data_IF_873188717459
#
_entry.id   IF_873188717459
#
_cell.length_a   1.000
_cell.length_b   1.000
_cell.length_c   1.000
_cell.angle_alpha   90.00
_cell.angle_beta   90.00
_cell.angle_gamma   90.00
#
_symmetry.space_group_name_H-M   'P 1'
#
loop_
_entity.id
_entity.type
_entity.pdbx_description
1 polymer ?
#
# COMPACT_ATOMS: atom_id res chain seq x y z
N UNK A 1 -10.15 15.22 -2.47
CA UNK A 1 -10.83 14.67 -3.44
C UNK A 1 -10.59 13.57 -4.38
N UNK A 2 -9.21 13.54 -4.95
CA UNK A 2 -8.70 12.72 -6.11
C UNK A 2 -8.44 11.75 -5.41
N UNK A 3 -7.57 11.78 -4.10
CA UNK A 3 -7.62 10.49 -3.09
C UNK A 3 -8.49 9.17 -3.24
N UNK A 4 -9.74 10.00 -2.75
CA UNK A 4 -11.39 9.18 -2.31
C UNK A 4 -11.14 8.53 -3.59
N UNK A 5 -11.54 9.20 -4.90
CA UNK A 5 -12.17 8.59 -5.85
C UNK A 5 -11.03 7.64 -7.04
N UNK A 6 -9.81 7.68 -6.39
CA UNK A 6 -8.78 6.62 -6.55
C UNK A 6 -8.45 5.20 -5.84
N UNK A 7 -8.71 5.53 -4.50
CA UNK A 7 -8.63 4.47 -3.79
C UNK A 7 -10.15 3.86 -2.76
N UNK A 8 -10.81 4.57 -2.36
CA UNK A 8 -11.75 4.22 -1.70
C UNK A 8 -12.85 3.86 -3.09
N UNK A 9 -13.43 4.30 -3.59
CA UNK A 9 -14.36 4.06 -4.81
C UNK A 9 -13.77 2.46 -6.00
N UNK A 10 -12.80 2.39 -6.09
CA UNK A 10 -12.28 1.04 -6.23
C UNK A 10 -12.19 -0.27 -5.54
N UNK A 11 -11.78 0.21 -4.56
CA UNK A 11 -11.91 -0.71 -3.17
C UNK A 11 -13.17 -1.06 -2.70
N UNK A 12 -14.40 -0.45 -2.63
CA UNK A 12 -15.41 -0.70 -2.29
C UNK A 12 -16.52 -1.41 -3.06
N UNK A 13 -15.80 -0.95 -4.75
CA UNK A 13 -16.70 -2.16 -5.82
C UNK A 13 -15.88 -3.33 -5.75
N UNK A 14 -14.32 -3.70 -5.49
CA UNK A 14 -14.06 -4.68 -5.38
C UNK A 14 -14.48 -5.59 -4.45
N UNK A 15 -15.28 -4.75 -3.07
CA UNK A 15 -15.47 -5.25 -1.59
C UNK A 15 -16.96 -5.94 -2.28
N UNK A 16 -17.57 -5.88 -3.03
CA UNK A 16 -18.92 -6.43 -3.15
C UNK A 16 -18.61 -7.30 -4.12
N UNK A 17 -17.47 -6.87 -5.26
CA UNK A 17 -17.44 -8.20 -6.11
C UNK A 17 -16.92 -9.36 -4.96
N UNK A 18 -16.12 -8.97 -4.25
CA UNK A 18 -15.59 -10.08 -3.49
C UNK A 18 -16.25 -10.82 -2.71
N UNK A 19 -17.44 -10.33 -2.02
CA UNK A 19 -19.12 -10.61 -1.52
C UNK A 19 -19.78 -11.52 -2.28
N UNK A 20 -20.17 -10.79 -3.22
CA UNK A 20 -20.44 -11.66 -4.36
C UNK A 20 -19.94 -13.23 -5.20
N UNK A 21 -18.67 -13.36 -4.72
CA UNK A 21 -17.67 -14.01 -5.43
C UNK A 21 -17.90 -15.31 -3.71
N UNK A 22 -17.67 -14.69 -2.56
CA UNK A 22 -17.60 -15.55 -1.63
C UNK A 22 -19.33 -16.25 -1.71
N UNK A 23 -20.47 -16.02 -2.14
CA UNK A 23 -21.32 -16.43 -2.03
C UNK A 23 -21.79 -17.20 -2.78
N UNK A 24 -21.03 -17.09 -3.78
CA UNK A 24 -21.27 -18.03 -4.91
C UNK A 24 -20.32 -19.28 -4.88
N UNK A 25 -19.61 -19.21 -3.96
CA UNK A 25 -18.26 -20.13 -3.50
C UNK A 25 -18.96 -21.38 -2.89
N UNK A 26 -19.01 -22.87 -3.90
CA UNK A 26 -19.73 -23.82 -3.22
C UNK A 26 -19.06 -24.74 -2.18
N UNK A 27 -18.22 -24.56 -1.86
CA UNK A 27 -17.48 -24.74 -0.66
C UNK A 27 -17.59 -23.51 0.58
N UNK A 28 -18.16 -23.35 1.32
CA UNK A 28 -18.04 -22.92 2.39
C UNK A 28 -17.96 -23.78 3.68
N UNK A 29 -16.84 -23.55 4.16
CA UNK A 29 -16.66 -24.49 5.60
C UNK A 29 -15.68 -25.37 5.59
N UNK A 30 -14.96 -25.88 4.54
CA UNK A 30 -13.50 -26.59 4.43
C UNK A 30 -12.00 -26.73 4.60
N UNK A 31 -11.21 -27.28 5.18
CA UNK A 31 -9.83 -26.81 4.79
C UNK A 31 -9.90 -27.87 3.17
N UNK A 32 -9.19 -26.39 2.71
CA UNK A 32 -8.82 -27.24 0.90
C UNK A 32 -7.44 -27.39 1.03
N UNK A 33 -7.36 -28.99 0.79
CA UNK A 33 -6.28 -29.85 0.85
C UNK A 33 -5.13 -29.34 0.37
N UNK A 34 -3.85 -29.27 0.64
CA UNK A 34 -2.72 -28.70 -0.25
C UNK A 34 -2.43 -27.35 0.34
N UNK A 35 -3.26 -26.89 0.68
CA UNK A 35 -3.15 -25.34 1.20
C UNK A 35 -3.14 -24.90 2.50
N UNK A 36 -1.71 -24.21 2.69
CA UNK A 36 -1.69 -23.80 4.68
C UNK A 36 -2.44 -22.90 4.99
N UNK A 37 -2.77 -23.10 6.77
CA UNK A 37 -3.34 -22.82 7.35
C UNK A 37 -4.11 -21.19 7.08
N UNK A 38 -2.81 -20.41 6.82
CA UNK A 38 -2.81 -19.30 6.40
C UNK A 38 -4.28 -19.08 5.44
N UNK A 39 -4.32 -19.65 4.53
CA UNK A 39 -5.52 -20.02 3.14
C UNK A 39 -6.67 -20.91 3.69
N UNK A 40 -6.44 -21.63 4.62
CA UNK A 40 -7.53 -22.02 4.66
C UNK A 40 -8.79 -20.98 6.03
N UNK A 41 -7.82 -20.53 6.57
CA UNK A 41 -8.45 -19.20 7.93
C UNK A 41 -9.51 -18.25 6.80
N UNK A 42 -9.61 -18.20 5.41
CA UNK A 42 -10.43 -17.69 4.31
C UNK A 42 -11.78 -18.03 4.32
N UNK A 43 -12.33 -17.56 4.05
CA UNK A 43 -13.83 -18.06 3.12
C UNK A 43 -14.20 -19.16 3.93
N UNK A 44 -14.06 -19.07 5.26
CA UNK A 44 -14.40 -20.45 6.15
C UNK A 44 -16.29 -20.18 6.70
N UNK A 45 -16.30 -18.58 6.96
CA UNK A 45 -17.95 -18.72 7.49
C UNK A 45 -18.39 -17.48 6.43
N UNK A 46 -19.43 -17.29 6.98
CA UNK A 46 -20.51 -16.12 6.17
C UNK A 46 -19.99 -14.74 6.50
N UNK A 47 -19.95 -13.96 6.22
CA UNK A 47 -19.72 -12.35 6.44
C UNK A 47 -21.00 -11.69 7.54
N UNK A 48 -20.62 -11.55 8.45
CA UNK A 48 -21.49 -10.77 9.12
C UNK A 48 -21.83 -9.48 8.69
N UNK A 49 -23.17 -8.52 9.63
CA UNK A 49 -23.28 -7.06 9.09
C UNK A 49 -22.09 -6.24 9.91
N UNK A 50 -21.55 -6.45 10.85
CA UNK A 50 -20.64 -6.17 11.48
C UNK A 50 -19.23 -5.70 10.37
N UNK A 51 -18.95 -6.72 10.35
CA UNK A 51 -17.91 -6.78 9.31
C UNK A 51 -18.01 -5.90 7.75
N UNK A 52 -19.17 -6.14 7.33
CA UNK A 52 -20.01 -5.09 6.10
C UNK A 52 -19.62 -3.77 6.42
N UNK A 53 -20.01 -3.56 7.29
CA UNK A 53 -19.88 -2.06 7.93
C UNK A 53 -18.58 -1.52 8.44
N UNK A 54 -17.82 -2.68 9.15
CA UNK A 54 -16.30 -1.89 8.91
C UNK A 54 -15.49 -2.13 7.48
N UNK A 55 -15.95 -2.57 6.45
CA UNK A 55 -15.31 -2.65 5.31
C UNK A 55 -15.70 -1.16 4.37
N UNK A 56 -17.11 -1.26 4.51
CA UNK A 56 -17.86 -0.13 4.10
C UNK A 56 -17.32 1.48 4.55
N UNK A 57 -16.97 1.26 5.85
CA UNK A 57 -16.00 2.67 6.29
C UNK A 57 -14.75 2.24 6.12
N UNK A 58 -14.20 1.36 6.17
CA UNK A 58 -12.87 1.05 5.60
C UNK A 58 -11.81 1.84 6.31
N UNK A 59 -11.96 2.99 7.54
CA UNK A 59 -10.93 3.52 8.25
C UNK A 59 -10.84 2.92 9.48
N UNK A 60 -12.28 2.02 10.30
CA UNK A 60 -12.40 1.69 11.50
C UNK A 60 -11.21 0.03 11.16
N UNK A 61 -11.09 -0.27 12.44
CA UNK A 61 -9.87 -1.83 12.85
C UNK A 61 -10.78 -2.70 11.98
N UNK A 62 -10.73 -2.93 10.75
CA UNK A 62 -11.21 -3.72 9.94
C UNK A 62 -10.98 -5.36 10.27
N UNK A 63 -12.09 -6.30 9.98
CA UNK A 63 -11.58 -7.53 9.81
C UNK A 63 -10.87 -8.22 8.78
N UNK A 64 -9.64 -7.70 8.23
CA UNK A 64 -9.56 -7.79 6.51
C UNK A 64 -9.54 -9.72 6.29
N UNK A 65 -9.15 -10.29 6.76
CA UNK A 65 -8.74 -11.92 7.07
C UNK A 65 -10.07 -12.20 6.23
N UNK A 66 -10.92 -12.14 6.73
CA UNK A 66 -12.41 -12.86 6.55
C UNK A 66 -12.33 -12.95 5.15
N UNK A 67 -12.87 -11.69 4.41
CA UNK A 67 -12.73 -11.73 2.90
C UNK A 67 -11.46 -11.46 1.80
N UNK A 68 -10.66 -10.43 2.13
CA UNK A 68 -9.35 -10.07 1.28
C UNK A 68 -8.13 -9.95 2.08
N UNK A 69 -7.58 -10.20 2.59
CA UNK A 69 -6.22 -9.58 3.12
C UNK A 69 -5.80 -8.60 2.52
N UNK A 70 -5.68 -8.29 0.72
CA UNK A 70 -4.95 -7.36 0.54
C UNK A 70 -5.38 -5.84 1.34
N UNK A 71 -6.73 -5.95 1.76
CA UNK A 71 -7.48 -4.80 2.14
C UNK A 71 -6.74 -4.23 3.44
N UNK A 72 -5.40 -5.08 4.09
CA UNK A 72 -5.40 -4.11 5.46
C UNK A 72 -4.26 -3.18 5.29
N UNK A 73 -3.67 -2.91 4.33
CA UNK A 73 -2.86 -1.73 3.40
C UNK A 73 -3.45 -0.60 3.27
N UNK A 74 -4.92 -0.63 2.18
CA UNK A 74 -5.51 0.33 2.42
C UNK A 74 -6.49 0.81 3.27
N UNK A 75 -6.63 0.21 4.27
CA UNK A 75 -7.43 0.71 5.83
C UNK A 75 -6.37 2.20 5.81
N UNK A 76 -4.85 1.78 6.18
CA UNK A 76 -4.07 2.34 6.31
C UNK A 76 -3.91 3.91 5.49
N UNK A 77 -4.08 3.08 3.95
CA UNK A 77 -4.06 4.31 3.16
C UNK A 77 -5.19 5.76 3.16
N UNK A 78 -5.86 5.07 3.54
CA UNK A 78 -7.08 5.76 3.92
C UNK A 78 -6.92 6.49 4.82
N UNK A 79 -6.92 6.17 6.16
CA UNK A 79 -6.55 7.12 7.43
C UNK A 79 -5.70 8.04 6.88
N UNK A 80 -4.54 7.63 6.30
CA UNK A 80 -3.40 8.10 5.76
C UNK A 80 -3.74 9.34 5.32
N UNK A 81 -4.36 9.08 4.03
CA UNK A 81 -5.15 10.18 3.26
C UNK A 81 -5.81 11.34 3.38
N UNK A 82 -6.34 10.84 4.87
CA UNK A 82 -7.02 11.85 5.49
C UNK A 82 -6.51 13.34 5.93
N UNK A 83 -5.19 12.50 6.99
CA UNK A 83 -4.46 13.27 8.03
C UNK A 83 -3.13 13.76 6.68
N UNK A 84 -3.16 13.33 5.48
CA UNK A 84 -1.38 13.55 5.39
C UNK A 84 -1.42 15.39 5.00
N UNK A 85 -2.93 15.50 4.35
CA UNK A 85 -2.45 17.22 3.82
C UNK A 85 -2.20 18.25 4.66
N UNK A 86 -2.36 17.36 6.00
CA UNK A 86 -2.34 18.55 7.40
C UNK A 86 -1.06 18.40 7.99
N UNK A 87 -0.45 17.11 7.62
CA UNK A 87 0.79 16.41 8.31
C UNK A 87 1.98 17.08 7.41
N UNK A 88 1.67 17.65 5.97
CA UNK A 88 2.43 18.12 4.72
C UNK A 88 2.19 19.43 5.40
N UNK A 89 1.57 20.29 5.61
CA UNK A 89 1.27 21.72 6.00
C UNK A 89 2.29 21.94 7.44
N UNK A 90 1.65 21.17 8.56
CA UNK A 90 2.76 21.38 9.81
C UNK A 90 4.84 20.99 9.37
N UNK A 91 4.78 19.79 8.22
CA UNK A 91 6.09 19.59 8.26
C UNK A 91 6.93 20.31 7.44
N UNK A 92 5.94 20.83 6.37
CA UNK A 92 6.95 21.88 5.26
C UNK A 92 7.55 22.40 5.55
N UNK A 93 7.89 23.62 6.52
CA UNK A 93 8.64 24.64 7.53
C UNK A 93 9.43 23.47 8.51
N UNK A 94 9.46 22.18 8.54
CA UNK A 94 10.15 21.57 9.92
C UNK A 94 11.79 21.23 8.93
N UNK A 95 12.52 21.53 9.42
CA UNK A 95 14.04 21.23 9.14
C UNK A 95 14.21 19.51 9.30
N UNK A 96 14.83 18.81 8.06
CA UNK A 96 15.11 17.28 7.85
C UNK A 96 15.27 16.31 8.62
N UNK A 97 16.40 17.28 9.96
CA UNK A 97 16.75 16.43 10.94
C UNK A 97 15.45 15.82 11.77
N UNK A 98 14.60 16.82 12.00
CA UNK A 98 13.52 16.56 12.92
C UNK A 98 12.14 15.62 11.69
N UNK A 99 12.16 15.55 10.65
CA UNK A 99 11.36 14.88 9.70
C UNK A 99 11.95 13.19 10.00
N UNK A 100 13.27 12.65 10.06
CA UNK A 100 13.50 12.03 10.67
C UNK A 100 13.14 11.91 12.10
N UNK A 101 13.89 12.28 13.02
CA UNK A 101 13.03 12.06 14.02
C UNK A 101 11.40 11.71 14.61
N UNK A 102 10.84 12.47 13.56
CA UNK A 102 9.23 12.10 13.84
C UNK A 102 8.92 10.86 13.32
N UNK A 103 9.54 10.70 12.42
CA UNK A 103 9.50 8.80 11.30
C UNK A 103 9.95 8.21 12.50
N UNK A 104 10.47 8.16 13.30
CA UNK A 104 11.65 7.10 14.49
C UNK A 104 10.41 7.13 14.94
N UNK A 105 10.03 8.43 15.98
CA UNK A 105 8.49 8.34 16.64
C UNK A 105 7.69 7.50 16.17
N UNK A 106 7.08 7.80 15.50
CA UNK A 106 6.08 6.93 14.96
C UNK A 106 6.29 5.62 14.92
N UNK A 107 7.52 5.18 14.29
CA UNK A 107 7.59 4.15 14.52
C UNK A 107 7.95 3.16 15.76
N UNK A 108 8.42 4.22 16.69
CA UNK A 108 8.66 3.55 18.09
C UNK A 108 6.91 3.40 18.87
N UNK A 109 6.08 4.42 18.74
CA UNK A 109 4.74 4.01 18.70
C UNK A 109 4.25 2.58 18.58
N UNK A 110 4.27 2.05 17.44
CA UNK A 110 4.01 0.79 16.90
C UNK A 110 4.43 -0.14 17.54
N UNK A 111 5.84 -0.32 17.76
CA UNK A 111 6.70 -0.84 18.47
C UNK A 111 6.23 -1.35 19.78
N UNK A 112 5.89 0.17 20.74
CA UNK A 112 5.19 -0.01 21.81
C UNK A 112 4.06 -0.31 21.49
N UNK A 113 2.96 -0.54 20.64
CA UNK A 113 1.65 -0.97 20.72
C UNK A 113 1.93 -2.61 20.66
N UNK A 114 2.81 -3.19 20.41
CA UNK A 114 3.51 -4.87 20.33
C UNK A 114 3.82 -4.86 21.87
N UNK A 115 4.63 -4.57 22.27
CA UNK A 115 4.96 -4.77 23.20
C UNK A 115 3.87 -4.84 24.89
N UNK A 116 3.00 -3.79 24.57
CA UNK A 116 1.82 -3.43 25.84
C UNK A 116 0.99 -3.89 24.95
N UNK A 117 0.44 -4.44 23.76
CA UNK A 117 -0.95 -4.52 23.56
C UNK A 117 -2.14 -3.50 23.84
N UNK A 118 -1.52 -2.45 23.55
CA UNK A 118 -2.67 -1.01 23.87
C UNK A 118 -3.94 -1.72 22.98
N UNK A 119 -3.89 -1.44 21.82
CA UNK A 119 -4.48 -2.01 20.54
C UNK A 119 -4.41 -3.52 19.80
N UNK A 120 -5.80 -4.03 20.22
CA UNK A 120 -5.77 -5.26 19.33
C UNK A 120 -6.37 -5.34 17.67
N UNK A 121 -5.32 -6.08 16.84
CA UNK A 121 -5.76 -5.57 15.41
C UNK A 121 -7.18 -6.68 14.92
N UNK A 122 -7.95 -6.74 14.28
CA UNK A 122 -8.89 -7.61 14.19
C UNK A 122 -9.01 -7.70 12.97
N UNK A 123 -7.98 -7.04 11.97
CA UNK A 123 -7.34 -7.94 10.90
C UNK A 123 -5.66 -8.04 10.85
N UNK A 124 -5.29 -8.23 9.53
CA UNK A 124 -3.91 -8.08 9.61
C UNK A 124 -3.28 -6.68 9.98
N UNK A 125 -2.91 -6.44 10.98
CA UNK A 125 -1.70 -4.99 11.38
C UNK A 125 -2.87 -3.53 11.40
N UNK A 126 -4.36 -3.65 11.69
CA UNK A 126 -5.84 -2.70 11.17
C UNK A 126 -5.77 -1.87 12.48
N UNK A 127 -4.76 -2.13 13.70
CA UNK A 127 -4.72 -0.75 14.56
C UNK A 127 -4.42 0.46 14.32
N UNK A 128 -4.92 1.54 14.79
CA UNK A 128 -4.46 2.82 14.46
C UNK A 128 -3.04 3.31 14.44
N UNK A 129 -2.45 2.50 15.56
CA UNK A 129 -0.75 2.72 16.07
C UNK A 129 -0.20 1.99 15.19
N UNK A 130 -0.20 0.80 14.24
CA UNK A 130 -0.05 0.55 13.40
C UNK A 130 -0.02 1.87 11.95
N UNK A 131 -0.75 2.10 12.10
CA UNK A 131 -1.14 3.52 10.84
C UNK A 131 -0.28 4.73 11.31
N UNK A 132 0.26 4.94 12.46
CA UNK A 132 1.56 5.74 12.42
C UNK A 132 2.70 5.44 12.28
N UNK A 133 3.11 3.73 12.45
CA UNK A 133 3.84 3.40 11.39
C UNK A 133 3.82 3.59 10.20
N UNK A 134 2.95 3.18 9.09
CA UNK A 134 2.98 3.24 7.87
C UNK A 134 2.90 4.97 7.31
N UNK A 135 2.41 5.57 8.47
CA UNK A 135 2.67 7.42 7.96
C UNK A 135 3.81 7.36 8.15
N UNK A 136 5.02 7.10 8.96
CA UNK A 136 6.38 7.62 8.76
C UNK A 136 6.67 7.61 7.39
N UNK A 137 6.74 6.04 6.57
CA UNK A 137 6.70 5.84 5.08
C UNK A 137 6.26 6.83 4.11
N UNK A 138 5.08 7.57 4.43
CA UNK A 138 4.59 9.28 4.29
C UNK A 138 5.77 9.96 4.06
N UNK A 139 5.74 10.27 5.36
CA UNK A 139 6.64 11.11 5.90
C UNK A 139 8.15 11.12 4.91
N UNK A 140 8.69 9.34 5.10
CA UNK A 140 10.15 9.84 3.97
C UNK A 140 10.04 9.76 2.78
N UNK A 141 8.60 9.69 2.17
CA UNK A 141 8.37 10.16 0.70
C UNK A 141 8.00 11.16 0.70
N UNK A 142 7.33 11.97 1.60
CA UNK A 142 7.43 13.78 1.30
C UNK A 142 8.81 14.32 1.71
N UNK A 143 9.75 13.90 2.52
CA UNK A 143 10.74 14.14 2.20
C UNK A 143 11.82 14.21 1.39
N UNK A 144 11.90 12.85 0.41
CA UNK A 144 12.30 12.63 -1.26
C UNK A 144 11.96 13.69 -1.58
N UNK A 145 10.23 13.85 -1.81
CA UNK A 145 9.81 14.92 -3.15
C UNK A 145 10.40 16.30 -2.40
N UNK A 146 10.20 16.95 -1.43
CA UNK A 146 11.17 18.16 -1.29
C UNK A 146 12.56 18.03 -1.64
N UNK A 147 13.34 17.28 -0.93
CA UNK A 147 14.48 17.06 -1.40
C UNK A 147 15.34 16.63 -2.93
N UNK A 148 14.10 16.09 -3.65
CA UNK A 148 13.96 15.50 -4.69
C UNK A 148 15.05 16.07 -5.79
N UNK A 149 15.35 17.36 -5.95
CA UNK A 149 17.06 18.32 -6.76
C UNK A 149 17.96 17.73 -6.33
N UNK A 150 18.06 17.95 -4.74
CA UNK A 150 19.66 18.11 -3.96
C UNK A 150 19.37 16.42 -3.82
N UNK A 151 19.04 15.58 -3.68
CA UNK A 151 19.32 13.91 -3.25
C UNK A 151 19.46 13.77 -4.92
N UNK A 152 19.15 14.41 -6.33
CA UNK A 152 19.50 13.76 -7.32
C UNK A 152 20.99 14.07 -7.80
N UNK A 153 20.94 15.29 -7.35
CA UNK A 153 22.15 16.28 -7.62
C UNK A 153 23.28 15.36 -6.65
N UNK A 154 23.39 15.32 -5.62
CA UNK A 154 24.23 14.38 -4.65
C UNK A 154 24.54 13.17 -5.10
N UNK A 155 23.38 12.15 -5.18
CA UNK A 155 23.59 10.38 -5.76
C UNK A 155 24.51 10.80 -7.60
N UNK A 156 24.18 11.50 -8.07
CA UNK A 156 25.05 11.61 -9.45
C UNK A 156 26.62 12.18 -9.19
N UNK A 157 26.57 13.39 -8.46
CA UNK A 157 28.50 13.19 -8.15
C UNK A 157 29.35 12.49 -7.49
N UNK A 158 28.21 11.11 -6.93
CA UNK A 158 28.62 10.13 -6.28
C UNK A 158 30.02 9.43 -7.23
N UNK A 159 30.97 8.36 -7.10
CA UNK A 159 31.75 8.13 -7.58
C UNK A 159 31.40 6.56 -8.54
N UNK A 160 31.97 6.01 -8.92
CA UNK A 160 30.36 4.40 -9.56
C UNK A 160 30.74 3.40 -8.29
N UNK A 161 31.63 3.28 -7.57
CA UNK A 161 31.34 2.46 -6.66
C UNK A 161 30.34 3.03 -5.19
N UNK A 162 30.51 3.70 -4.90
CA UNK A 162 29.41 4.07 -4.17
C UNK A 162 27.61 3.95 -4.73
N UNK A 163 27.92 4.41 -5.92
CA UNK A 163 26.55 4.33 -6.66
C UNK A 163 25.96 2.56 -6.51
N UNK A 164 27.08 1.58 -7.26
CA UNK A 164 27.10 0.52 -6.76
C UNK A 164 26.90 -0.21 -5.39
N UNK A 165 27.52 0.62 -4.18
CA UNK A 165 27.39 0.13 -3.11
C UNK A 165 25.43 0.74 -2.74
N UNK A 166 25.07 1.91 -2.75
CA UNK A 166 23.74 1.88 -2.56
C UNK A 166 22.99 0.91 -3.20
N UNK A 167 22.99 0.32 -4.58
CA UNK A 167 22.40 -0.61 -5.46
C UNK A 167 22.41 -2.15 -4.48
N UNK A 168 23.99 -2.34 -4.04
CA UNK A 168 24.17 -3.92 -3.51
C UNK A 168 23.17 -3.75 -2.00
N UNK A 169 23.34 -2.32 -0.76
CA UNK A 169 22.55 -2.20 0.33
C UNK A 169 21.06 -1.87 0.04
N UNK A 170 20.89 -1.87 -0.87
CA UNK A 170 19.26 -1.47 -1.00
C UNK A 170 18.90 -3.06 -1.78
N UNK A 171 19.32 -3.33 -2.61
CA UNK A 171 19.26 -5.56 -2.69
C UNK A 171 19.33 -5.83 -1.05
N UNK A 172 20.23 -5.68 -0.41
CA UNK A 172 20.09 -6.86 0.75
C UNK A 172 18.58 -6.19 1.67
N UNK A 173 18.53 -5.10 1.45
CA UNK A 173 17.75 -4.73 2.87
C UNK A 173 16.29 -5.04 2.00
N UNK A 174 16.26 -4.71 0.92
CA UNK A 174 14.94 -5.31 0.33
C UNK A 174 14.52 -6.76 0.02
N UNK A 175 15.58 -7.44 -0.30
CA UNK A 175 15.56 -9.27 -0.17
C UNK A 175 15.84 -9.82 1.02
N UNK A 176 17.04 -9.35 2.16
CA UNK A 176 17.32 -10.09 3.45
C UNK A 176 16.90 -9.57 4.61
N UNK A 177 15.53 -8.74 4.87
CA UNK A 177 15.31 -8.22 5.93
C UNK A 177 14.93 -9.22 6.70
N UNK A 178 14.31 -10.52 6.60
CA UNK A 178 14.05 -11.58 6.83
C UNK A 178 15.54 -12.07 7.78
N UNK A 179 16.61 -12.33 7.44
CA UNK A 179 18.05 -12.57 6.94
C UNK A 179 18.63 -11.45 8.42
N UNK A 180 18.48 -10.70 8.28
CA UNK A 180 18.75 -9.46 9.01
C UNK A 180 18.44 -9.64 10.37
N UNK A 181 16.85 -9.83 10.73
CA UNK A 181 15.81 -9.73 12.02
C UNK A 181 16.17 -11.47 12.69
N UNK A 182 16.36 -12.49 11.78
CA UNK A 182 17.34 -13.80 12.51
C UNK A 182 18.65 -13.68 13.25
N UNK A 183 19.39 -12.29 12.47
CA UNK A 183 20.60 -12.19 12.90
C UNK A 183 20.67 -11.62 14.29
N UNK A 184 19.66 -10.47 14.31
CA UNK A 184 19.38 -9.70 15.31
C UNK A 184 19.10 -10.58 16.34
N UNK A 185 18.27 -11.53 16.20
CA UNK A 185 17.70 -12.64 17.31
C UNK A 185 18.98 -13.31 17.95
N UNK A 186 19.45 -13.78 17.14
CA UNK A 186 20.92 -14.30 17.67
C UNK A 186 22.51 -13.86 18.52
N UNK A 187 22.64 -12.37 17.98
CA UNK A 187 23.13 -11.88 19.05
C UNK A 187 22.17 -11.39 20.38
N UNK A 188 20.92 -12.25 20.82
CA UNK A 188 20.48 -11.91 21.96
C UNK A 188 19.35 -10.27 21.35
N UNK A 189 19.22 -9.95 20.61
CA UNK A 189 18.15 -8.99 20.62
C UNK A 189 16.97 -9.32 19.86
N UNK A 190 15.92 -9.29 21.45
CA UNK A 190 14.45 -9.46 20.91
C UNK A 190 14.05 -9.14 20.05
N UNK A 191 13.38 -9.40 19.02
CA UNK A 191 12.60 -8.94 17.83
C UNK A 191 11.07 -9.76 17.96
N UNK A 192 10.29 -9.26 18.62
CA UNK A 192 9.38 -9.77 19.23
C UNK A 192 8.42 -9.16 18.15
N UNK A 193 8.69 -8.14 17.75
CA UNK A 193 8.21 -7.18 16.47
C UNK A 193 8.76 -7.45 15.03
N UNK A 194 9.27 -8.69 14.99
CA UNK A 194 9.77 -8.98 13.14
C UNK A 194 9.21 -8.10 12.17
N UNK A 195 8.19 -8.05 12.21
CA UNK A 195 7.12 -7.45 10.86
C UNK A 195 7.76 -5.98 10.75
N UNK A 196 7.37 -5.19 11.99
CA UNK A 196 7.77 -3.74 11.83
C UNK A 196 9.07 -3.10 11.48
N UNK A 197 10.26 -4.35 12.05
CA UNK A 197 11.30 -3.82 11.99
C UNK A 197 11.69 -4.38 10.30
N UNK A 198 11.54 -5.51 10.10
CA UNK A 198 11.18 -5.85 8.77
C UNK A 198 10.70 -4.98 7.67
N UNK A 199 9.46 -4.52 7.76
CA UNK A 199 9.12 -3.56 6.97
C UNK A 199 10.05 -1.97 6.96
N UNK A 200 10.74 -1.18 7.96
CA UNK A 200 11.35 -0.29 7.92
C UNK A 200 12.44 -0.61 7.40
N UNK A 201 13.22 -1.84 7.24
CA UNK A 201 14.32 -2.24 6.69
C UNK A 201 14.21 -2.42 5.21
N UNK A 202 13.03 -3.18 5.20
CA UNK A 202 12.53 -2.55 3.22
C UNK A 202 12.21 -1.18 2.82
N UNK A 203 11.59 -0.29 3.94
CA UNK A 203 11.40 1.03 3.49
C UNK A 203 13.05 1.47 2.70
N UNK A 204 14.00 1.20 3.87
CA UNK A 204 15.40 1.75 3.62
C UNK A 204 16.01 1.54 1.63
N UNK A 205 15.76 -0.17 1.67
CA UNK A 205 15.65 -0.37 0.35
C UNK A 205 15.27 0.61 -0.80
N UNK A 206 13.77 0.31 -0.27
CA UNK A 206 12.93 1.19 -1.78
C UNK A 206 13.31 3.04 -1.69
N UNK A 207 13.75 3.59 -0.94
CA UNK A 207 14.22 4.71 -1.07
C UNK A 207 15.43 4.19 -1.62
N UNK A 208 16.34 4.01 -1.50
CA UNK A 208 17.37 3.86 -2.45
C UNK A 208 17.18 2.99 -3.60
N UNK A 209 16.43 2.34 -4.14
CA UNK A 209 15.87 2.20 -5.27
C UNK A 209 15.17 3.05 -5.98
N UNK A 210 14.33 4.19 -5.27
CA UNK A 210 13.16 5.16 -5.80
C UNK A 210 14.33 7.06 -6.37
N UNK A 211 15.92 6.89 -5.31
CA UNK A 211 16.92 7.25 -5.72
C UNK A 211 17.71 7.12 -6.68
N UNK A 212 17.74 5.93 -7.24
CA UNK A 212 18.76 5.33 -8.23
C UNK A 212 18.21 5.44 -9.37
N UNK A 213 16.36 4.93 -9.55
CA UNK A 213 15.30 5.25 -10.52
C UNK A 213 15.26 6.97 -10.88
N UNK A 214 15.53 7.95 -10.12
CA UNK A 214 15.40 8.99 -10.69
C UNK A 214 16.41 9.55 -10.55
N UNK A 215 17.41 9.01 -10.39
CA UNK A 215 19.09 9.82 -11.06
C UNK A 215 19.51 9.08 -12.26
N UNK A 216 19.12 7.84 -12.46
CA UNK A 216 19.56 7.21 -14.08
C UNK A 216 18.67 7.28 -15.45
N UNK A 217 19.38 8.43 -16.12
CA UNK A 217 18.41 8.55 -17.32
C UNK A 217 18.01 6.89 -18.09
N UNK A 218 18.95 5.94 -18.04
CA UNK A 218 18.63 4.66 -18.49
C UNK A 218 17.69 3.86 -17.92
N UNK A 219 17.46 3.97 -16.57
CA UNK A 219 16.18 3.47 -15.53
C UNK A 219 15.00 4.18 -15.98
N UNK A 220 15.23 5.25 -16.01
CA UNK A 220 14.26 6.18 -15.86
C UNK A 220 13.50 6.13 -17.80
N UNK A 221 14.30 5.86 -18.46
CA UNK A 221 13.90 5.39 -19.67
C UNK A 221 13.33 3.77 -20.01
N UNK A 222 13.70 2.88 -19.29
CA UNK A 222 12.93 1.50 -19.25
C UNK A 222 12.02 1.68 -18.54
N UNK A 223 11.62 2.36 -17.34
CA UNK A 223 10.49 2.39 -16.67
C UNK A 223 9.30 3.20 -16.77
N UNK A 224 10.19 4.13 -18.26
CA UNK A 224 9.01 4.37 -19.01
C UNK A 224 8.65 3.69 -20.40
N UNK A 225 8.96 2.80 -20.55
CA UNK A 225 8.69 2.25 -21.48
C UNK A 225 7.09 1.39 -21.56
N UNK A 226 6.40 0.67 -22.70
CA UNK A 226 5.02 0.24 -22.56
C UNK A 226 4.48 -0.67 -21.49
N UNK A 227 5.72 -1.41 -21.36
CA UNK A 227 5.26 -2.78 -20.76
C UNK A 227 4.90 -2.10 -19.40
N UNK A 228 6.54 -1.79 -18.58
CA UNK A 228 5.60 -1.24 -17.03
C UNK A 228 4.64 -0.24 -16.65
N UNK A 229 4.53 0.80 -17.90
CA UNK A 229 3.47 1.82 -17.74
C UNK A 229 2.45 1.20 -17.90
N UNK A 230 2.26 0.17 -18.35
CA UNK A 230 1.21 -0.83 -18.20
C UNK A 230 0.70 -1.42 -17.17
N UNK A 231 1.87 -2.19 -16.87
CA UNK A 231 1.81 -2.51 -15.10
C UNK A 231 1.34 -2.12 -13.66
N UNK A 232 2.03 -0.60 -14.03
CA UNK A 232 1.76 0.50 -13.14
C UNK A 232 0.11 0.90 -13.23
N UNK A 233 -0.03 1.07 -14.26
CA UNK A 233 -2.00 1.58 -14.57
C UNK A 233 -2.56 0.09 -14.08
N UNK A 234 -2.61 -1.03 -14.26
CA UNK A 234 -2.89 -1.99 -13.45
C UNK A 234 -2.92 -2.20 -12.11
N UNK A 235 -1.67 -1.88 -11.87
CA UNK A 235 -1.08 -2.48 -10.54
C UNK A 235 -2.19 -2.27 -9.06
N UNK A 236 -2.94 -1.73 -9.36
CA UNK A 236 -3.92 -0.99 -7.91
C UNK A 236 -4.84 -1.78 -8.21
N UNK A 237 -5.86 -1.92 -9.46
CA UNK A 237 -6.66 -2.89 -9.67
C UNK A 237 -6.15 -4.46 -9.19
N UNK A 238 -4.98 -4.87 -9.76
CA UNK A 238 -4.65 -6.43 -9.79
C UNK A 238 -4.21 -6.20 -7.99
N UNK A 239 -4.04 -5.70 -7.08
CA UNK A 239 -4.23 -5.32 -5.63
C UNK A 239 -5.36 -5.79 -5.27
N UNK A 240 -6.27 -5.15 -5.77
CA UNK A 240 -7.58 -5.30 -5.08
C UNK A 240 -8.24 -6.57 -5.49
N UNK A 241 -8.14 -7.16 -6.27
CA UNK A 241 -8.60 -8.66 -6.95
C UNK A 241 -7.89 -9.72 -6.85
N UNK A 242 -6.46 -9.42 -7.05
CA UNK A 242 -5.50 -10.83 -6.81
C UNK A 242 -6.14 -12.28 -6.45
N UNK A 243 -6.23 -11.50 -4.86
CA UNK A 243 -6.60 -12.53 -3.54
C UNK A 243 -7.68 -13.15 -3.90
N UNK A 244 -9.02 -12.29 -4.11
CA UNK A 244 -10.32 -12.29 -4.56
C UNK A 244 -10.36 -13.20 -5.13
N UNK A 245 -9.59 -13.49 -6.87
CA UNK A 245 -9.74 -14.66 -7.68
C UNK A 245 -8.78 -15.63 -7.63
N UNK A 246 -7.89 -15.78 -6.43
CA UNK A 246 -7.11 -16.47 -6.31
C UNK A 246 -7.79 -17.55 -5.43
N UNK A 247 -8.92 -17.11 -4.14
CA UNK A 247 -9.77 -17.91 -3.32
C UNK A 247 -10.91 -18.56 -4.13
N UNK A 248 -11.49 -17.33 -4.95
CA UNK A 248 -12.42 -17.92 -5.77
C UNK A 248 -12.23 -19.34 -6.37
N UNK A 249 -10.70 -19.07 -7.34
CA UNK A 249 -10.68 -20.30 -8.19
C UNK A 249 -10.35 -21.62 -7.54
N UNK A 250 -9.42 -21.40 -6.41
CA UNK A 250 -9.00 -22.10 -5.31
C UNK A 250 -10.69 -23.27 -4.69
N UNK A 251 -11.41 -22.12 -4.37
CA UNK A 251 -12.65 -23.24 -3.86
C UNK A 251 -13.28 -23.74 -5.06
N UNK A 252 -13.58 -23.03 -6.20
CA UNK A 252 -13.99 -23.46 -7.37
C UNK A 252 -13.64 -24.76 -7.75
N UNK A 253 -12.07 -25.09 -8.14
CA UNK A 253 -11.55 -26.17 -8.61
C UNK A 253 -10.13 -26.78 -7.81
N UNK A 254 -10.35 -26.29 -7.21
CA UNK A 254 -8.89 -27.29 -6.03
C UNK A 254 -9.51 -29.14 -5.86
N UNK A 255 -8.45 -29.75 -6.25
CA UNK A 255 -9.11 -30.95 -6.45
C UNK A 255 -9.81 -31.98 -8.07
N UNK A 256 -10.00 -30.65 -8.85
CA UNK A 256 -10.47 -31.02 -9.97
C UNK A 256 -9.09 -30.52 -11.31
N UNK A 257 -8.86 -29.67 -11.15
CA UNK A 257 -7.73 -29.24 -11.48
C UNK A 257 -6.00 -29.07 -10.64
N UNK A 258 -5.60 -29.83 -11.52
CA UNK A 258 -3.69 -29.74 -10.55
C UNK A 258 -3.29 -28.04 -10.14
N UNK A 259 -2.91 -27.99 -9.02
CA UNK A 259 -2.46 -26.99 -8.63
C UNK A 259 -1.68 -25.84 -9.36
N UNK A 260 -0.61 -26.85 -9.86
CA UNK A 260 0.66 -25.66 -10.79
C UNK A 260 -0.33 -24.96 -11.64
N UNK A 261 -1.41 -25.45 -12.38
CA UNK A 261 -2.01 -24.81 -13.80
C UNK A 261 -3.52 -24.22 -12.85
N UNK A 262 -3.68 -24.44 -11.50
CA UNK A 262 -4.71 -23.74 -10.87
C UNK A 262 -3.79 -22.15 -10.90
N UNK A 263 -2.55 -22.46 -10.72
CA UNK A 263 -1.89 -20.98 -10.10
C UNK A 263 -1.75 -20.50 -11.05
N UNK A 264 -1.28 -21.20 -12.58
CA UNK A 264 -1.37 -20.08 -13.62
C UNK A 264 -2.37 -19.59 -13.61
N UNK A 265 -3.59 -20.69 -14.05
CA UNK A 265 -5.28 -19.71 -14.65
C UNK A 265 -5.13 -18.57 -13.89
N UNK A 266 -5.14 -18.69 -12.37
CA UNK A 266 -5.56 -17.52 -11.26
C UNK A 266 -4.43 -16.67 -11.60
N UNK A 267 -3.17 -16.42 -12.12
CA UNK A 267 -2.30 -15.43 -12.46
C UNK A 267 -2.69 -14.83 -13.51
N UNK A 268 -3.19 -15.60 -14.06
CA UNK A 268 -3.71 -14.91 -15.80
C UNK A 268 -5.21 -14.37 -15.75
N UNK A 269 -6.09 -15.11 -14.68
CA UNK A 269 -7.54 -14.03 -14.37
C UNK A 269 -7.36 -12.92 -13.68
N UNK A 270 -6.81 -13.12 -13.30
CA UNK A 270 -6.35 -11.41 -12.15
C UNK A 270 -5.49 -10.70 -12.99
N UNK A 271 -4.67 -11.11 -13.99
CA UNK A 271 -4.53 -9.67 -14.53
C UNK A 271 -5.41 -9.30 -15.37
N UNK A 272 -6.50 -10.29 -16.42
CA UNK A 272 -7.50 -10.26 -17.21
C UNK A 272 -8.40 -9.30 -16.25
N UNK A 273 -8.64 -9.51 -14.93
CA UNK A 273 -9.78 -8.67 -14.18
C UNK A 273 -8.94 -7.34 -13.74
N UNK A 274 -8.05 -7.30 -13.41
CA UNK A 274 -7.21 -5.91 -13.07
C UNK A 274 -7.48 -5.13 -14.24
N UNK A 275 -6.77 -5.19 -15.31
CA UNK A 275 -7.03 -5.07 -16.78
C UNK A 275 -8.27 -4.08 -17.05
N UNK A 276 -9.39 -5.31 -16.94
CA UNK A 276 -11.16 -5.02 -17.39
C UNK A 276 -11.19 -3.68 -16.20
N UNK A 277 -10.94 -4.34 -14.51
CA UNK A 277 -11.40 -3.68 -13.59
C UNK A 277 -10.55 -1.87 -13.67
N UNK A 278 -9.31 -1.80 -13.53
CA UNK A 278 -8.43 -0.70 -14.30
C UNK A 278 -9.38 0.40 -15.46
N UNK A 279 -10.06 -0.13 -16.97
CA UNK A 279 -10.57 0.06 -17.51
C UNK A 279 -11.91 0.94 -17.28
N UNK A 280 -12.75 0.01 -16.46
CA UNK A 280 -14.32 -0.15 -16.17
C UNK A 280 -14.37 1.02 -15.29
N UNK A 281 -13.65 0.84 -13.85
CA UNK A 281 -13.25 1.46 -12.50
C UNK A 281 -12.65 2.64 -12.68
N UNK A 282 -11.01 2.16 -11.90
CA UNK A 282 -10.30 3.07 -11.74
C UNK A 282 -10.20 4.17 -12.73
N UNK A 283 -10.01 3.69 -13.57
CA UNK A 283 -9.96 5.21 -14.82
C UNK A 283 -11.13 6.38 -14.96
N UNK A 284 -12.31 5.96 -14.84
CA UNK A 284 -13.32 6.55 -14.98
C UNK A 284 -13.23 7.33 -13.58
N UNK A 285 -13.03 6.38 -12.29
CA UNK A 285 -13.51 7.47 -11.03
C UNK A 285 -12.22 8.16 -10.56
N UNK A 286 -11.14 7.86 -11.09
CA UNK A 286 -10.04 9.17 -11.40
C UNK A 286 -10.30 10.15 -12.31
N UNK A 287 -10.81 10.04 -13.62
CA UNK A 287 -11.29 11.15 -14.17
C UNK A 287 -12.47 12.46 -13.97
N UNK A 288 -13.07 11.25 -13.10
CA UNK A 288 -14.62 11.99 -12.22
C UNK A 288 -13.50 12.89 -11.08
N UNK A 289 -12.93 12.24 -10.37
CA UNK A 289 -11.88 13.18 -9.28
C UNK A 289 -11.31 14.28 -9.46
N UNK A 290 -10.94 14.00 -10.46
CA UNK A 290 -10.16 15.01 -11.15
C UNK A 290 -10.53 16.20 -12.00
N UNK A 291 -11.83 15.81 -12.26
CA UNK A 291 -12.66 17.30 -12.66
C UNK A 291 -14.13 17.62 -11.42
N UNK A 292 -14.12 17.06 -10.35
CA UNK A 292 -14.24 17.74 -9.44
C UNK A 292 -13.69 18.64 -8.29
N UNK A 293 -12.10 18.30 -8.43
CA UNK A 293 -10.92 18.71 -7.91
C UNK A 293 -10.98 20.32 -8.43
N UNK A 294 -10.56 19.99 -9.55
CA UNK A 294 -10.26 20.67 -10.36
C UNK A 294 -11.89 22.36 -10.92
N UNK A 295 -12.54 21.52 -10.56
CA UNK A 295 -14.05 22.47 -10.40
C UNK A 295 -14.40 23.14 -8.98
N UNK A 296 -13.52 22.59 -7.92
CA UNK A 296 -13.06 23.20 -6.81
C UNK A 296 -12.26 24.35 -6.45
N UNK A 297 -11.32 24.18 -7.37
CA UNK A 297 -10.09 24.74 -7.30
C UNK A 297 -10.54 26.05 -8.06
N UNK A 298 -10.85 25.85 -9.31
CA UNK A 298 -11.29 27.05 -10.07
C UNK A 298 -12.65 28.21 -9.20
N UNK A 299 -13.30 27.70 -8.32
CA UNK A 299 -14.18 28.17 -7.34
C UNK A 299 -13.46 29.61 -6.55
N UNK A 300 -12.47 28.39 -5.84
CA UNK A 300 -11.57 29.12 -4.71
C UNK A 300 -10.65 30.09 -5.37
N UNK A 301 -10.59 30.52 -6.80
CA UNK A 301 -9.66 30.99 -7.41
C UNK A 301 -10.16 31.98 -7.73
N UNK A 302 -11.42 32.34 -7.43
CA UNK A 302 -12.01 33.97 -7.97
C UNK A 302 -11.48 35.10 -8.03
N UNK A 303 -10.95 35.82 -8.45
CA UNK A 303 -10.01 37.35 -8.10
C UNK A 303 -10.73 37.90 -7.39
N UNK A 304 -10.34 38.49 -6.45
CA UNK A 304 -10.50 39.13 -5.48
C UNK A 304 -10.52 40.85 -6.43
N UNK A 305 -11.90 41.48 -6.37
CA UNK A 305 -11.77 42.17 -7.07
C UNK A 305 -10.99 43.45 -6.61
N UNK A 306 -9.76 43.92 -7.43
CA UNK A 306 -8.90 44.97 -6.81
C UNK A 306 -10.52 46.22 -7.05
N UNK A 307 -11.03 46.50 -5.84
CA UNK A 307 -11.64 47.64 -6.09
C UNK A 307 -10.81 48.62 -6.37
N UNK A 308 -10.57 49.52 -7.05
CA UNK A 308 -9.87 51.02 -7.36
C UNK A 308 -11.23 51.98 -6.76
N UNK A 309 -10.67 51.95 -5.39
CA UNK A 309 -10.59 53.53 -4.48
C UNK A 309 -9.70 54.55 -5.39
N UNK A 310 -10.29 54.35 -6.72
CA UNK A 310 -9.50 56.40 -6.93
C UNK A 310 -10.97 57.24 -6.54
N UNK A 311 -11.15 57.55 -5.52
CA UNK A 311 -11.72 58.57 -4.92
C UNK A 311 -11.16 59.64 -4.02
#
# INVERSE_FOLDING_TARGET
VKRFFRIYVPYILSFFVALMLLSLSPKLGGPLPYLSDFYNQRWTHGISMDIIVEHVLGIVNVHTMELNDAYWSLVHEMRISIFFPFVVLLLRKVRWQYTGLIGIALFTLAVLNEVFGFQKSNGLNTTYLHSMHYLSFFIYGMFLAKHRSEIVKGFQALKRRYKYGILVFSLICYNSSYAVVKLLAKLGIDVTFERIFREQIIAIGVIGFVIIALSSKKIGSALRSPIPIFLGNISYSLYLYHMVIYLALMHAFLGVIPLPYLLILAFVVSMAVAYVGWLVIEKPTMAIGKRIADRIQKRTSIPIQRTNLNG
#
